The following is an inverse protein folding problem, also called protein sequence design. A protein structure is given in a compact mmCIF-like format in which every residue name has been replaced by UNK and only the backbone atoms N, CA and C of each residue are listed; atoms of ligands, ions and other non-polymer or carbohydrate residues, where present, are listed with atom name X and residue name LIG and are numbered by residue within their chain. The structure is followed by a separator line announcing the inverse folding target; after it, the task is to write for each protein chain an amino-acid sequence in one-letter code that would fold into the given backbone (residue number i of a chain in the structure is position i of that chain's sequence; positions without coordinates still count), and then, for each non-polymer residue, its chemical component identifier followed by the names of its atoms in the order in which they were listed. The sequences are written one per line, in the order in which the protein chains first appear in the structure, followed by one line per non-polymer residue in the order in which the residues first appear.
data_IF_807298004231
#
_entry.id   IF_807298004231
#
_cell.length_a   1.000
_cell.length_b   1.000
_cell.length_c   1.000
_cell.angle_alpha   90.00
_cell.angle_beta   90.00
_cell.angle_gamma   90.00
#
_symmetry.space_group_name_H-M   'P 1'
#
loop_
_entity.id
_entity.type
_entity.pdbx_description
1 polymer ?
#
# COMPACT_ATOMS: atom_id res chain seq x y z
N UNK A 1 -0.28 16.27 -19.40
CA UNK A 1 -0.84 14.67 -18.19
C UNK A 1 0.60 14.18 -17.55
N UNK A 2 1.37 14.04 -16.67
CA UNK A 2 2.23 13.17 -16.16
C UNK A 2 1.72 11.78 -16.39
N UNK A 3 3.13 10.79 -17.34
CA UNK A 3 2.31 9.56 -17.06
C UNK A 3 2.77 8.71 -15.40
N UNK A 4 1.43 7.94 -15.69
CA UNK A 4 1.76 7.25 -14.49
C UNK A 4 3.02 6.43 -13.45
N UNK A 5 3.17 6.83 -12.45
CA UNK A 5 4.41 6.70 -11.87
C UNK A 5 4.22 5.62 -11.01
N UNK A 6 4.35 4.25 -11.49
CA UNK A 6 4.24 3.33 -10.61
C UNK A 6 5.07 3.33 -9.83
N UNK A 7 5.32 3.46 -8.70
CA UNK A 7 5.77 3.16 -6.75
C UNK A 7 5.64 1.73 -6.58
N UNK A 8 6.62 0.94 -6.31
CA UNK A 8 6.38 -0.22 -6.13
C UNK A 8 6.72 -0.37 -4.83
N UNK A 9 6.04 -0.92 -3.35
CA UNK A 9 5.98 -0.75 -2.57
C UNK A 9 6.07 -2.28 -1.49
N UNK A 10 6.99 -2.93 -0.63
CA UNK A 10 6.70 -3.71 -0.58
C UNK A 10 7.10 -4.02 1.14
N UNK A 11 5.76 -4.84 1.88
CA UNK A 11 5.70 -5.01 3.11
C UNK A 11 5.43 -6.24 4.17
N UNK A 12 6.05 -6.12 5.13
CA UNK A 12 5.64 -7.74 6.04
C UNK A 12 4.56 -7.29 7.17
N UNK A 13 4.63 -8.70 7.60
CA UNK A 13 3.77 -8.83 8.68
C UNK A 13 1.88 -8.12 8.46
N UNK A 14 1.70 -8.39 7.47
CA UNK A 14 0.48 -8.48 6.53
C UNK A 14 -0.05 -9.89 7.33
N UNK A 15 -1.06 -9.69 8.43
CA UNK A 15 -1.70 -11.44 8.55
C UNK A 15 -2.23 -12.05 7.30
N UNK A 16 -2.09 -13.22 7.40
CA UNK A 16 -2.46 -13.81 6.44
C UNK A 16 -3.93 -14.30 5.87
N UNK A 17 -4.74 -14.33 6.97
CA UNK A 17 -6.08 -14.04 7.00
C UNK A 17 -6.38 -12.20 6.16
N UNK A 18 -5.66 -11.47 6.24
CA UNK A 18 -5.93 -10.11 5.13
C UNK A 18 -6.49 -10.62 4.16
N UNK A 19 -7.87 -9.93 3.55
CA UNK A 19 -7.78 -10.56 1.79
C UNK A 19 -7.97 -8.83 1.44
N UNK A 20 -7.61 -9.17 0.11
CA UNK A 20 -7.14 -7.95 -0.45
C UNK A 20 -7.86 -6.63 -0.91
N UNK A 21 -9.47 -7.50 0.07
CA UNK A 21 -10.55 -6.04 0.20
C UNK A 21 -9.71 -5.14 1.53
N UNK A 22 -9.86 -5.61 2.57
CA UNK A 22 -8.80 -5.14 3.99
C UNK A 22 -8.13 -4.49 3.94
N UNK A 23 -6.97 -4.66 2.85
CA UNK A 23 -5.75 -4.26 2.40
C UNK A 23 -6.02 -2.50 1.62
N UNK A 24 -6.99 -2.87 0.41
CA UNK A 24 -7.50 -1.90 -0.12
C UNK A 24 -7.85 -0.68 0.92
N UNK A 25 -9.26 -0.70 1.81
CA UNK A 25 -9.37 -0.35 3.17
C UNK A 25 -8.68 0.05 3.69
N UNK A 26 -7.42 -0.58 4.19
CA UNK A 26 -6.15 0.20 5.06
C UNK A 26 -5.47 1.05 4.06
N UNK A 27 -5.15 1.10 3.05
CA UNK A 27 -4.70 2.02 2.20
C UNK A 27 -5.00 3.24 1.84
N UNK A 28 -6.55 2.91 1.20
CA UNK A 28 -7.70 3.36 0.48
C UNK A 28 -8.76 4.61 1.55
N UNK A 29 -8.29 5.00 2.34
CA UNK A 29 -9.43 6.00 2.97
C UNK A 29 -8.40 7.78 2.06
N UNK A 30 -7.82 7.45 0.90
CA UNK A 30 -7.22 8.70 0.37
C UNK A 30 -6.82 9.05 -0.98
N UNK A 31 -7.93 8.08 -1.60
CA UNK A 31 -7.97 8.24 -3.42
C UNK A 31 -7.18 6.88 -4.21
N UNK A 32 -8.46 6.67 -5.33
CA UNK A 32 -8.46 5.16 -5.79
C UNK A 32 -7.62 4.72 -6.32
N UNK A 33 -6.52 5.49 -6.66
CA UNK A 33 -5.22 5.45 -6.98
C UNK A 33 -3.91 3.89 -6.87
N UNK A 34 -4.56 3.01 -6.04
CA UNK A 34 -3.78 1.87 -5.84
C UNK A 34 -4.39 0.50 -6.63
N UNK A 35 -3.75 -0.09 -7.52
CA UNK A 35 -3.42 -1.52 -7.55
C UNK A 35 -2.43 -2.10 -6.34
N UNK A 36 -3.21 -3.42 -5.66
CA UNK A 36 -2.60 -4.10 -4.14
C UNK A 36 -2.36 -5.58 -4.88
N UNK A 37 -1.83 -6.01 -5.04
CA UNK A 37 -1.07 -7.74 -5.26
C UNK A 37 -0.78 -8.21 -3.36
N UNK A 38 -1.87 -8.90 -3.42
CA UNK A 38 -1.18 -9.49 -2.32
C UNK A 38 -0.46 -10.87 -2.21
N UNK A 39 0.88 -11.29 -1.49
CA UNK A 39 1.80 -12.39 -2.62
C UNK A 39 2.27 -13.36 -1.19
N UNK A 40 2.28 -14.41 -1.11
CA UNK A 40 2.55 -15.56 -0.45
C UNK A 40 3.40 -15.35 1.19
N UNK A 41 2.66 -15.74 2.02
CA UNK A 41 3.96 -15.79 3.28
C UNK A 41 3.62 -13.97 4.09
N UNK A 42 2.45 -13.39 4.11
CA UNK A 42 1.94 -12.15 4.06
C UNK A 42 2.97 -10.66 3.94
N UNK A 43 3.57 -11.12 2.36
CA UNK A 43 3.73 -10.10 1.64
C UNK A 43 2.86 -9.37 1.00
N UNK A 44 2.97 -8.07 0.66
CA UNK A 44 2.23 -6.95 -0.37
C UNK A 44 2.65 -6.36 -1.16
N UNK A 45 2.59 -6.18 -2.41
CA UNK A 45 3.48 -5.05 -2.86
C UNK A 45 1.94 -4.23 -3.55
N UNK A 46 2.25 -2.72 -3.30
CA UNK A 46 1.42 -1.80 -3.60
C UNK A 46 2.01 -1.01 -4.92
N UNK A 47 1.18 -0.84 -5.82
CA UNK A 47 1.51 0.27 -6.77
C UNK A 47 0.55 1.10 -6.98
N UNK A 48 1.15 2.25 -6.85
CA UNK A 48 0.79 3.42 -7.07
C UNK A 48 0.14 4.42 -8.19
N UNK A 49 -0.83 4.87 -8.79
CA UNK A 49 -0.86 5.04 -10.19
C UNK A 49 -1.71 6.93 -9.81
N UNK A 50 -0.11 7.61 -9.36
CA UNK A 50 -0.88 8.99 -8.52
C UNK A 50 0.75 10.37 -8.59
N UNK A 51 0.41 11.02 -7.58
CA UNK A 51 1.58 11.43 -7.13
C UNK A 51 2.74 10.56 -6.00
N UNK A 52 3.64 10.89 -6.38
CA UNK A 52 4.28 10.47 -5.00
C UNK A 52 4.44 11.17 -4.23
N UNK A 53 4.22 12.54 -3.86
CA UNK A 53 4.17 12.61 -2.44
C UNK A 53 2.66 12.24 -1.50
N UNK A 54 1.25 11.53 -2.31
CA UNK A 54 0.47 11.59 -1.56
C UNK A 54 0.63 10.11 -1.34
N UNK A 55 1.25 8.93 -2.06
CA UNK A 55 2.06 8.07 -1.59
C UNK A 55 2.81 7.94 -0.34
N UNK A 56 3.48 8.68 -0.19
CA UNK A 56 4.22 8.75 0.96
C UNK A 56 3.85 9.13 1.83
N UNK A 57 2.43 10.03 2.09
CA UNK A 57 2.03 10.27 3.06
C UNK A 57 1.41 9.15 3.83
N UNK A 58 0.34 8.97 2.65
CA UNK A 58 -0.53 7.34 3.36
C UNK A 58 0.61 6.39 3.82
N UNK A 59 1.77 6.24 3.04
CA UNK A 59 2.60 5.05 3.89
C UNK A 59 3.29 5.49 5.21
N UNK A 60 3.47 6.69 5.91
CA UNK A 60 4.31 7.20 6.60
C UNK A 60 3.16 7.22 7.88
N UNK A 61 1.31 7.53 7.74
CA UNK A 61 0.52 7.22 8.52
C UNK A 61 0.36 5.72 8.69
N UNK A 62 0.72 5.09 7.57
CA UNK A 62 0.35 3.37 8.27
C UNK A 62 1.56 2.86 9.26
N UNK A 63 3.15 3.28 8.72
CA UNK A 63 4.21 3.22 9.38
C UNK A 63 3.43 3.76 10.99
N UNK A 64 3.69 4.78 11.34
CA UNK A 64 3.37 5.52 12.26
C UNK A 64 2.42 5.30 13.18
N UNK A 65 1.30 4.73 12.65
CA UNK A 65 0.52 3.70 13.25
C UNK A 65 0.82 2.23 13.36
N UNK A 66 1.96 1.57 13.42
CA UNK A 66 1.94 0.70 13.29
C UNK A 66 1.24 -0.28 12.93
N UNK A 67 0.80 -0.40 11.92
CA UNK A 67 -0.19 -1.10 11.05
C UNK A 67 0.45 -2.34 10.07
N UNK A 68 2.00 -1.45 9.85
CA UNK A 68 2.42 -2.11 8.47
C UNK A 68 4.04 -1.66 9.11
N UNK A 69 5.07 -2.84 8.60
CA UNK A 69 6.18 -2.59 8.90
C UNK A 69 7.45 -2.77 7.55
N UNK A 70 7.91 -2.29 7.18
CA UNK A 70 9.00 -1.29 5.64
C UNK A 70 10.13 -2.69 5.90
N UNK A 71 10.43 -3.52 4.54
CA UNK A 71 11.32 -4.61 4.28
C UNK A 71 13.02 -3.47 4.51
#
# INVERSE_FOLDING_TARGET
MEAPKTLEHWFTNVPAQTGRRDLYLRVNPAGPLWEIEARHAGRVSLTEYGSEAHARRILTNLLANGQWRRI
#
